data_IF_946999040779
#
_entry.id   IF_946999040779
#
_cell.length_a   1.000
_cell.length_b   1.000
_cell.length_c   1.000
_cell.angle_alpha   90.00
_cell.angle_beta   90.00
_cell.angle_gamma   90.00
#
_symmetry.space_group_name_H-M   'P 1'
#
loop_
_entity.id
_entity.type
_entity.pdbx_description
1 polymer ?
#
# COMPACT_ATOMS: atom_id res chain seq x y z
N UNK A 1 -4.66 3.77 -8.23
CA UNK A 1 -5.29 2.14 -8.51
C UNK A 1 -5.17 1.48 -6.87
N UNK A 2 -5.61 0.79 -6.76
CA UNK A 2 -5.87 -0.07 -5.41
C UNK A 2 -5.26 -1.34 -6.17
N UNK A 3 -4.04 -1.86 -4.88
CA UNK A 3 -3.39 -2.69 -5.14
C UNK A 3 -4.41 -4.36 -5.15
N UNK A 4 -5.26 -4.72 -6.09
CA UNK A 4 -5.94 -5.90 -5.86
C UNK A 4 -5.34 -7.02 -6.50
N UNK A 5 -5.51 -7.73 -6.25
CA UNK A 5 -4.92 -9.15 -6.59
C UNK A 5 -4.92 -8.96 -8.40
N UNK A 6 -6.37 -8.57 -8.68
CA UNK A 6 -6.64 -8.38 -10.55
C UNK A 6 -5.47 -7.78 -11.26
N UNK A 7 -5.04 -6.57 -10.46
CA UNK A 7 -4.74 -5.85 -10.97
C UNK A 7 -2.74 -5.90 -10.79
N UNK A 8 -2.47 -6.61 -10.03
CA UNK A 8 -1.01 -7.12 -9.69
C UNK A 8 -0.87 -8.27 -10.52
N UNK A 9 -2.04 -9.23 -10.64
CA UNK A 9 -1.76 -10.21 -11.63
C UNK A 9 -1.74 -10.10 -13.10
N UNK A 10 -2.52 -8.94 -13.27
CA UNK A 10 -2.46 -8.38 -14.61
C UNK A 10 -1.25 -7.51 -15.23
N UNK A 11 -0.70 -6.80 -13.96
CA UNK A 11 0.67 -5.96 -14.66
C UNK A 11 1.85 -7.15 -14.71
N UNK A 12 1.78 -8.23 -13.85
CA UNK A 12 2.63 -9.72 -14.25
C UNK A 12 2.78 -10.10 -15.26
N UNK A 13 1.61 -10.28 -15.71
CA UNK A 13 1.03 -11.01 -17.25
C UNK A 13 1.41 -9.53 -18.19
N UNK A 14 1.25 -8.89 -18.51
CA UNK A 14 2.01 -7.44 -19.19
C UNK A 14 3.56 -7.69 -19.09
N UNK A 15 4.21 -7.56 -17.85
CA UNK A 15 5.24 -7.54 -18.04
C UNK A 15 6.04 -9.03 -18.79
N UNK A 16 5.26 -9.98 -17.77
CA UNK A 16 6.11 -11.80 -18.81
C UNK A 16 5.21 -11.93 -20.33
N UNK A 17 4.67 -10.94 -20.59
CA UNK A 17 4.15 -10.68 -22.33
C UNK A 17 5.33 -10.09 -22.87
N UNK A 18 5.27 -9.08 -22.18
CA UNK A 18 7.03 -8.41 -22.62
C UNK A 18 8.00 -8.77 -22.54
N UNK A 19 8.47 -9.52 -22.24
CA UNK A 19 9.71 -10.84 -21.77
C UNK A 19 9.68 -11.68 -22.73
N UNK A 20 8.56 -12.50 -22.93
CA UNK A 20 8.03 -13.28 -24.01
C UNK A 20 8.67 -12.85 -25.33
N UNK A 21 7.66 -12.38 -25.63
CA UNK A 21 7.45 -11.04 -27.05
C UNK A 21 9.18 -10.24 -27.42
N UNK A 22 9.98 -10.35 -26.22
CA UNK A 22 10.83 -9.53 -26.74
C UNK A 22 12.55 -10.25 -26.69
N UNK A 23 12.41 -11.35 -26.02
CA UNK A 23 13.16 -12.59 -26.16
C UNK A 23 13.12 -12.82 -27.68
N UNK A 24 12.01 -13.61 -27.63
CA UNK A 24 11.87 -14.09 -29.32
C UNK A 24 12.27 -13.42 -30.37
N UNK A 25 11.97 -11.91 -30.58
CA UNK A 25 12.46 -10.87 -31.23
C UNK A 25 13.58 -10.35 -31.30
N UNK A 26 14.32 -10.23 -30.18
CA UNK A 26 15.62 -9.94 -29.58
C UNK A 26 16.58 -11.00 -30.36
N UNK A 27 16.19 -12.46 -30.26
CA UNK A 27 16.95 -13.15 -30.80
C UNK A 27 16.83 -13.25 -32.43
N UNK A 28 15.81 -13.43 -32.97
CA UNK A 28 15.70 -12.99 -34.13
C UNK A 28 16.79 -11.67 -34.91
N UNK A 29 15.94 -10.59 -34.12
CA UNK A 29 17.41 -9.56 -34.50
C UNK A 29 18.96 -9.34 -33.94
N UNK A 30 19.38 -10.60 -33.29
CA UNK A 30 21.16 -11.18 -32.94
C UNK A 30 21.17 -11.72 -33.94
N UNK A 31 20.79 -12.09 -35.04
CA UNK A 31 21.03 -13.32 -35.87
C UNK A 31 21.06 -12.55 -37.33
N UNK A 32 20.32 -11.45 -37.44
CA UNK A 32 21.05 -10.82 -38.02
C UNK A 32 20.95 -9.28 -38.46
N UNK A 33 21.80 -8.66 -36.98
CA UNK A 33 22.45 -7.77 -37.39
C UNK A 33 23.94 -7.68 -36.10
N UNK A 34 24.93 -7.05 -35.59
CA UNK A 34 25.82 -7.01 -34.98
C UNK A 34 25.63 -7.15 -34.06
N UNK A 35 25.61 -8.21 -33.05
CA UNK A 35 25.28 -8.17 -31.54
C UNK A 35 26.00 -7.35 -30.80
N UNK A 36 27.23 -6.79 -30.95
CA UNK A 36 27.54 -5.90 -30.01
C UNK A 36 27.05 -3.88 -30.39
N UNK A 37 26.53 -3.79 -31.36
CA UNK A 37 25.76 -2.76 -31.81
C UNK A 37 24.51 -2.82 -31.62
N UNK A 38 23.53 -3.68 -31.54
CA UNK A 38 22.26 -4.05 -30.86
C UNK A 38 22.60 -4.58 -29.27
N UNK A 39 23.19 -4.81 -28.59
CA UNK A 39 23.69 -4.74 -27.04
C UNK A 39 23.69 -3.39 -26.51
N UNK A 40 24.36 -2.65 -27.33
CA UNK A 40 24.25 -1.03 -27.03
C UNK A 40 23.20 -0.42 -27.30
N UNK A 41 22.48 -0.34 -28.49
CA UNK A 41 21.18 -0.33 -28.77
C UNK A 41 20.42 -0.27 -27.64
N UNK A 42 19.79 -1.77 -27.41
CA UNK A 42 18.68 -2.27 -26.26
C UNK A 42 18.89 -1.78 -25.35
N UNK A 43 20.37 -1.52 -24.60
CA UNK A 43 20.76 -1.42 -23.20
C UNK A 43 20.11 0.75 -23.38
N UNK A 44 20.69 0.94 -23.94
CA UNK A 44 20.25 2.63 -24.53
C UNK A 44 18.39 3.15 -24.66
N UNK A 45 18.04 1.79 -25.30
CA UNK A 45 16.68 2.30 -25.81
C UNK A 45 15.59 1.68 -24.59
N UNK A 46 16.36 0.76 -24.05
CA UNK A 46 15.75 -0.12 -22.25
C UNK A 46 15.56 0.88 -21.37
N UNK A 47 17.05 1.79 -21.63
CA UNK A 47 17.00 2.99 -20.75
C UNK A 47 16.06 3.87 -20.49
N UNK A 48 15.86 4.49 -21.54
CA UNK A 48 14.78 5.61 -22.46
C UNK A 48 13.46 5.20 -22.05
N UNK A 49 13.28 4.01 -22.73
CA UNK A 49 11.70 3.45 -22.17
C UNK A 49 11.59 3.70 -20.74
N UNK A 50 12.31 2.69 -19.62
CA UNK A 50 12.02 2.92 -18.49
C UNK A 50 12.14 4.50 -18.18
N UNK A 51 13.01 5.11 -18.21
CA UNK A 51 13.19 6.78 -17.91
C UNK A 51 11.46 7.64 -18.85
N UNK A 52 11.31 6.93 -19.25
CA UNK A 52 9.37 7.16 -20.45
C UNK A 52 8.41 7.14 -19.39
N UNK A 53 8.84 5.59 -18.73
CA UNK A 53 7.73 5.16 -17.60
C UNK A 53 6.86 5.94 -16.71
N UNK A 54 7.70 6.92 -15.82
CA UNK A 54 6.91 7.49 -14.84
C UNK A 54 6.44 8.83 -15.78
N UNK A 55 7.12 9.63 -16.59
CA UNK A 55 5.77 10.84 -17.23
C UNK A 55 5.31 10.47 -17.84
N UNK A 56 5.13 8.77 -18.13
CA UNK A 56 3.53 8.26 -19.18
C UNK A 56 2.57 8.25 -18.50
N UNK A 57 2.93 7.51 -17.28
CA UNK A 57 1.82 6.86 -15.96
C UNK A 57 1.32 8.55 -15.29
N UNK A 58 2.05 9.01 -15.27
CA UNK A 58 1.48 10.46 -14.65
C UNK A 58 0.43 11.50 -15.88
N UNK A 59 0.94 11.45 -17.09
CA UNK A 59 0.11 11.83 -17.88
C UNK A 59 -1.11 11.30 -18.75
N UNK A 60 -0.82 9.88 -18.74
CA UNK A 60 -2.51 8.93 -18.98
C UNK A 60 -3.28 8.72 -17.96
N UNK A 61 -2.27 8.54 -16.73
CA UNK A 61 -3.33 7.99 -15.46
C UNK A 61 -4.91 9.21 -15.18
N UNK A 62 -4.53 10.30 -15.10
CA UNK A 62 -6.11 10.74 -14.83
C UNK A 62 -6.56 10.98 -16.21
N UNK A 63 -6.33 10.43 -16.98
CA UNK A 63 -7.15 10.70 -18.10
C UNK A 63 -8.20 9.15 -18.25
N UNK A 64 -7.97 8.00 -17.34
CA UNK A 64 -8.46 7.02 -16.84
C UNK A 64 -9.11 6.88 -15.94
N UNK A 65 -9.19 7.57 -14.93
CA UNK A 65 -9.81 8.11 -13.96
C UNK A 65 -11.25 7.46 -13.43
N UNK A 66 -12.00 6.19 -13.40
CA UNK A 66 -13.33 5.82 -13.40
C UNK A 66 -13.28 4.83 -14.88
N UNK A 67 -12.15 4.97 -15.56
CA UNK A 67 -12.43 3.66 -16.47
C UNK A 67 -11.87 2.00 -16.61
N UNK A 68 -12.49 1.59 -14.88
CA UNK A 68 -12.49 0.19 -14.59
C UNK A 68 -10.82 -0.71 -14.34
N UNK A 69 -10.78 -1.74 -14.46
CA UNK A 69 -9.65 -1.97 -14.21
C UNK A 69 -9.13 -2.64 -16.19
N UNK A 70 -9.77 -2.51 -16.86
CA UNK A 70 -8.60 -2.41 -18.06
C UNK A 70 -8.49 -1.51 -18.92
N UNK A 71 -9.07 -0.01 -18.18
CA UNK A 71 -8.24 0.71 -18.97
C UNK A 71 -6.90 1.39 -17.67
N UNK A 72 -6.83 0.85 -16.43
CA UNK A 72 -5.55 0.53 -15.76
C UNK A 72 -4.75 -0.24 -16.56
N UNK A 73 -5.10 -1.61 -17.11
CA UNK A 73 -4.43 -2.26 -17.87
C UNK A 73 -3.97 -1.68 -19.04
N UNK A 74 -4.56 -1.39 -19.84
CA UNK A 74 -4.28 -0.26 -20.88
C UNK A 74 -2.58 0.91 -20.66
N UNK A 75 -2.87 1.62 -19.21
CA UNK A 75 -1.86 2.50 -19.13
C UNK A 75 -0.52 1.57 -18.74
N UNK A 76 -0.60 0.65 -17.61
CA UNK A 76 0.28 -0.73 -17.64
C UNK A 76 1.41 -1.14 -19.05
N UNK A 77 -0.02 -1.49 -19.65
CA UNK A 77 0.68 -2.01 -21.06
C UNK A 77 1.60 -1.21 -21.57
N UNK A 78 0.93 0.14 -21.77
CA UNK A 78 1.33 1.11 -22.75
C UNK A 78 3.07 1.05 -22.30
N UNK A 79 2.84 1.60 -20.56
CA UNK A 79 4.06 2.17 -19.98
C UNK A 79 5.20 0.85 -19.27
N UNK A 80 4.54 -0.57 -19.27
CA UNK A 80 5.22 -1.11 -19.04
C UNK A 80 6.00 -2.21 -20.10
N UNK A 81 5.51 -2.30 -21.22
CA UNK A 81 5.48 -3.73 -21.97
C UNK A 81 6.81 -3.30 -22.74
N UNK A 82 6.99 -1.93 -23.38
CA UNK A 82 8.05 -1.41 -24.37
C UNK A 82 9.69 -1.89 -23.72
N UNK A 83 9.55 -1.44 -22.37
CA UNK A 83 10.70 -1.51 -21.77
C UNK A 83 11.02 -2.92 -21.44
N UNK A 84 10.21 -3.65 -20.75
CA UNK A 84 10.29 -5.30 -20.72
C UNK A 84 10.72 -5.96 -21.52
N UNK A 85 10.19 -5.56 -23.20
CA UNK A 85 10.37 -6.22 -24.31
C UNK A 85 11.52 -5.79 -24.89
N UNK A 86 12.20 -4.85 -24.74
CA UNK A 86 13.49 -4.26 -25.32
C UNK A 86 14.57 -4.84 -24.15
N UNK A 87 14.27 -4.87 -22.91
CA UNK A 87 15.30 -5.17 -22.05
C UNK A 87 15.66 -6.72 -22.03
N UNK A 88 14.30 -7.52 -21.70
CA UNK A 88 14.53 -8.83 -22.27
C UNK A 88 15.21 -9.57 -23.75
N UNK A 89 15.50 -8.55 -24.94
CA UNK A 89 15.99 -9.04 -26.07
C UNK A 89 17.79 -8.78 -25.24
N UNK A 90 18.69 -8.30 -24.43
CA UNK A 90 19.89 -8.61 -24.15
C UNK A 90 20.02 -9.80 -23.76
N UNK A 91 19.63 -10.67 -23.52
CA UNK A 91 20.25 -12.08 -23.03
C UNK A 91 20.17 -12.86 -24.43
N UNK A 92 19.66 -12.85 -25.00
CA UNK A 92 19.67 -13.85 -26.49
C UNK A 92 20.81 -13.33 -27.61
N UNK A 93 20.82 -11.65 -27.38
CA UNK A 93 22.13 -10.94 -27.87
C UNK A 93 23.30 -11.58 -27.30
N UNK A 94 23.37 -11.06 -26.03
CA UNK A 94 24.87 -11.67 -25.17
C UNK A 94 24.87 -12.98 -25.04
N UNK A 95 24.00 -14.01 -25.76
CA UNK A 95 24.33 -15.44 -25.80
C UNK A 95 25.28 -15.59 -26.94
N UNK A 96 24.29 -14.91 -28.28
CA UNK A 96 24.62 -14.48 -29.54
C UNK A 96 26.12 -14.14 -29.85
N UNK A 97 26.83 -12.92 -28.62
CA UNK A 97 28.15 -12.35 -29.04
C UNK A 97 28.83 -13.55 -28.26
N UNK A 98 28.65 -14.99 -27.17
CA UNK A 98 29.85 -15.62 -26.34
C UNK A 98 29.77 -16.85 -27.13
N UNK A 99 28.70 -17.06 -27.95
CA UNK A 99 28.72 -18.42 -28.64
C UNK A 99 29.19 -18.61 -30.15
N UNK A 100 30.69 -18.47 -29.72
CA UNK A 100 31.37 -18.96 -30.89
C UNK A 100 31.98 -20.16 -31.54
N UNK A 101 31.34 -21.04 -30.59
CA UNK A 101 31.58 -23.04 -30.98
C UNK A 101 30.56 -23.81 -30.31
N UNK A 102 30.02 -24.11 -31.03
CA UNK A 102 28.09 -25.32 -31.14
C UNK A 102 28.98 -25.93 -29.98
N UNK A 103 30.31 -26.66 -29.68
CA UNK A 103 30.80 -28.11 -29.13
C UNK A 103 30.22 -27.19 -27.48
N UNK A 104 30.42 -25.77 -27.34
CA UNK A 104 30.45 -25.42 -25.84
C UNK A 104 29.32 -24.93 -26.03
N UNK A 105 27.87 -24.95 -26.46
CA UNK A 105 27.29 -24.23 -26.52
C UNK A 105 25.92 -24.79 -24.88
N UNK A 106 26.30 -25.59 -24.35
CA UNK A 106 26.19 -25.91 -23.05
C UNK A 106 26.71 -24.99 -22.18
N UNK A 107 27.69 -25.25 -21.80
CA UNK A 107 28.60 -24.30 -20.91
C UNK A 107 27.90 -22.66 -21.04
N UNK A 108 28.07 -21.94 -22.04
CA UNK A 108 27.58 -20.90 -22.59
C UNK A 108 26.32 -20.51 -22.13
N UNK A 109 25.41 -21.65 -22.51
CA UNK A 109 24.08 -21.19 -22.08
C UNK A 109 23.82 -21.43 -20.62
N UNK A 110 24.52 -22.55 -19.99
CA UNK A 110 24.11 -22.78 -18.76
C UNK A 110 24.92 -21.15 -17.37
N UNK A 111 26.00 -20.73 -18.33
CA UNK A 111 26.95 -19.41 -17.25
C UNK A 111 25.66 -18.16 -17.21
N UNK A 112 25.11 -17.78 -18.56
CA UNK A 112 24.59 -16.80 -18.91
C UNK A 112 23.11 -17.44 -18.10
N UNK A 113 22.40 -18.39 -18.45
CA UNK A 113 21.24 -18.63 -16.92
C UNK A 113 21.30 -18.23 -15.45
N UNK A 114 22.51 -18.77 -15.34
CA UNK A 114 23.47 -18.63 -13.97
C UNK A 114 23.76 -16.78 -13.52
N UNK A 115 24.17 -16.52 -14.60
CA UNK A 115 24.34 -14.43 -14.32
C UNK A 115 23.19 -14.30 -14.35
N UNK A 116 22.15 -14.80 -15.27
CA UNK A 116 20.23 -13.91 -15.45
C UNK A 116 19.65 -14.28 -14.04
N UNK A 117 19.79 -15.30 -13.68
CA UNK A 117 19.17 -15.79 -12.33
C UNK A 117 19.72 -15.03 -11.47
N UNK A 118 21.27 -15.22 -10.80
CA UNK A 118 21.59 -14.15 -10.01
C UNK A 118 21.53 -12.49 -10.04
N UNK A 119 20.86 -12.13 -11.16
CA UNK A 119 20.86 -10.37 -11.70
C UNK A 119 19.26 -10.51 -10.85
N UNK A 120 18.65 -11.60 -11.26
CA UNK A 120 17.09 -11.42 -10.89
C UNK A 120 17.06 -11.37 -9.44
N UNK A 121 17.46 -12.06 -8.95
CA UNK A 121 17.37 -12.43 -7.36
C UNK A 121 18.04 -11.09 -6.81
N UNK A 122 19.43 -10.49 -7.04
CA UNK A 122 20.40 -9.33 -6.74
C UNK A 122 18.87 -7.98 -7.16
N UNK A 123 18.44 -8.02 -8.41
CA UNK A 123 17.18 -7.19 -8.42
C UNK A 123 16.10 -7.15 -7.54
N UNK A 124 15.49 -8.09 -7.51
CA UNK A 124 14.53 -8.90 -7.06
C UNK A 124 14.42 -8.16 -5.12
N UNK A 125 15.80 -8.71 -4.45
CA UNK A 125 15.78 -8.82 -3.46
C UNK A 125 16.37 -7.02 -3.11
N UNK A 126 17.68 -6.28 -3.80
CA UNK A 126 17.75 -5.07 -4.08
C UNK A 126 16.31 -4.19 -4.03
N UNK A 127 15.65 -4.29 -4.76
CA UNK A 127 14.50 -3.81 -4.89
C UNK A 127 13.57 -3.43 -3.96
N UNK A 128 13.17 -4.87 -3.58
CA UNK A 128 12.26 -4.55 -2.38
C UNK A 128 12.77 -4.65 -0.71
N UNK A 129 14.04 -4.84 -0.50
CA UNK A 129 14.50 -4.67 0.67
C UNK A 129 15.54 -3.48 0.68
N UNK A 130 15.68 -2.74 0.28
CA UNK A 130 17.03 -1.81 -0.04
C UNK A 130 16.21 -0.33 -1.10
N UNK A 131 15.97 -0.46 -1.82
CA UNK A 131 15.51 0.51 -2.60
C UNK A 131 14.02 1.16 -2.17
N UNK A 132 12.70 0.41 -2.46
CA UNK A 132 11.59 0.49 -2.34
C UNK A 132 11.60 0.93 -0.74
N UNK A 133 12.01 0.46 0.58
CA UNK A 133 12.38 1.42 1.57
C UNK A 133 12.69 2.68 1.87
N UNK A 134 13.73 2.52 0.96
CA UNK A 134 15.02 4.25 1.08
C UNK A 134 14.84 5.22 0.13
N UNK A 135 14.17 4.82 -1.02
CA UNK A 135 14.09 5.86 -1.90
C UNK A 135 12.59 5.81 -3.08
N UNK A 136 11.75 6.93 -3.33
CA UNK A 136 10.04 6.51 -3.80
C UNK A 136 10.40 5.98 -4.92
N UNK A 137 9.60 5.34 -5.95
CA UNK A 137 9.36 4.70 -6.83
C UNK A 137 9.85 5.35 -8.12
N UNK A 138 9.67 6.17 -8.11
CA UNK A 138 10.08 7.60 -9.28
C UNK A 138 11.55 7.82 -9.38
N UNK A 139 12.14 8.25 -8.26
CA UNK A 139 13.83 7.86 -8.03
C UNK A 139 14.29 6.37 -8.35
N UNK A 140 13.76 5.89 -8.01
CA UNK A 140 14.26 4.21 -8.28
C UNK A 140 14.71 4.27 -9.87
N UNK A 141 12.99 4.44 -10.60
CA UNK A 141 13.15 4.46 -11.73
C UNK A 141 13.98 4.86 -12.35
N UNK A 142 14.11 6.06 -11.79
CA UNK A 142 15.01 7.31 -12.92
C UNK A 142 16.73 6.57 -12.46
N UNK A 143 17.19 6.40 -11.61
CA UNK A 143 18.17 5.77 -11.26
C UNK A 143 18.84 4.59 -11.96
N UNK A 144 17.82 3.81 -12.21
CA UNK A 144 17.89 2.29 -13.13
C UNK A 144 17.82 2.95 -14.54
N UNK A 145 17.42 3.94 -14.50
CA UNK A 145 16.82 3.61 -15.93
C UNK A 145 18.15 4.77 -17.04
N UNK A 146 18.82 5.63 -16.12
CA UNK A 146 19.51 6.91 -16.13
C UNK A 146 21.63 5.63 -16.18
N UNK A 147 21.48 4.16 -15.35
CA UNK A 147 22.32 3.55 -15.09
C UNK A 147 22.16 2.91 -16.46
N UNK A 148 21.58 2.36 -17.25
CA UNK A 148 21.01 1.48 -18.10
C UNK A 148 21.62 2.14 -19.56
N UNK A 149 21.13 3.48 -19.67
CA UNK A 149 21.82 4.62 -20.44
C UNK A 149 23.02 5.09 -20.39
N UNK A 150 23.69 4.84 -19.07
CA UNK A 150 25.07 5.01 -19.21
C UNK A 150 25.63 4.10 -19.53
N UNK A 151 25.31 2.59 -19.11
CA UNK A 151 25.97 0.66 -19.11
C UNK A 151 25.83 1.24 -21.22
N UNK A 152 24.91 1.49 -21.56
CA UNK A 152 24.56 1.38 -22.92
C UNK A 152 25.60 2.03 -23.77
N UNK A 153 26.01 3.61 -23.37
CA UNK A 153 27.17 4.66 -24.02
C UNK A 153 28.42 4.04 -23.84
N UNK A 154 28.64 3.56 -22.41
CA UNK A 154 30.28 2.66 -21.97
C UNK A 154 30.64 1.62 -23.49
N UNK A 155 29.22 0.71 -22.95
CA UNK A 155 29.73 -0.41 -23.91
C UNK A 155 29.50 -0.34 -25.65
N UNK A 156 28.99 1.06 -26.06
CA UNK A 156 28.89 1.67 -27.43
C UNK A 156 30.38 2.11 -27.81
N UNK A 157 31.21 2.83 -26.66
CA UNK A 157 32.10 3.48 -26.95
C UNK A 157 33.15 2.07 -26.95
N UNK A 158 33.30 1.36 -26.07
CA UNK A 158 34.42 0.91 -25.50
C UNK A 158 34.04 -0.38 -26.85
N UNK A 159 33.29 -0.81 -27.61
CA UNK A 159 33.22 -2.02 -28.59
C UNK A 159 33.09 -0.89 -29.96
N UNK A 160 33.66 0.26 -30.35
CA UNK A 160 33.48 0.93 -31.17
C UNK A 160 32.42 0.75 -32.23
N UNK A 161 31.14 0.42 -31.43
CA UNK A 161 29.96 0.35 -32.60
C UNK A 161 29.13 1.38 -32.37
N UNK A 162 29.00 2.23 -31.61
CA UNK A 162 28.08 3.49 -31.43
C UNK A 162 27.78 3.75 -32.69
N UNK A 163 26.75 3.96 -32.78
CA UNK A 163 26.27 5.26 -34.12
C UNK A 163 26.31 6.60 -33.33
N UNK A 164 27.02 7.25 -33.38
CA UNK A 164 27.10 8.36 -32.42
C UNK A 164 25.61 9.17 -32.62
N UNK A 165 25.18 9.19 -33.73
CA UNK A 165 23.90 10.13 -33.67
C UNK A 165 22.51 9.73 -33.54
N UNK A 166 22.34 8.43 -33.71
CA UNK A 166 21.44 7.56 -32.84
C UNK A 166 21.99 7.70 -31.21
N UNK A 167 23.19 7.40 -30.87
CA UNK A 167 23.77 7.64 -29.46
C UNK A 167 23.02 9.25 -29.05
N UNK A 168 23.14 10.13 -29.57
CA UNK A 168 22.65 11.34 -28.93
C UNK A 168 21.14 11.66 -28.96
N UNK A 169 20.63 11.24 -30.34
CA UNK A 169 19.18 11.45 -30.42
C UNK A 169 18.82 10.49 -28.68
N UNK A 170 18.88 9.26 -28.47
CA UNK A 170 18.30 8.86 -27.51
C UNK A 170 18.85 9.29 -26.01
N UNK A 171 20.16 10.06 -25.98
CA UNK A 171 20.18 10.55 -24.78
C UNK A 171 19.65 11.74 -24.91
N UNK A 172 18.95 12.59 -25.64
CA UNK A 172 18.36 13.85 -25.32
C UNK A 172 16.67 13.53 -25.10
N UNK A 173 16.55 12.19 -25.47
CA UNK A 173 15.23 11.78 -25.51
C UNK A 173 15.43 11.36 -23.52
N UNK A 174 16.28 10.78 -23.19
CA UNK A 174 16.43 10.37 -21.99
C UNK A 174 16.57 11.45 -20.96
N UNK A 175 16.84 12.43 -21.03
CA UNK A 175 17.35 13.89 -20.72
C UNK A 175 15.84 14.46 -20.08
N UNK A 176 15.31 14.88 -21.96
CA UNK A 176 13.66 15.12 -21.93
C UNK A 176 12.98 14.37 -21.24
N UNK A 177 12.78 12.67 -21.11
CA UNK A 177 11.87 12.19 -20.02
C UNK A 177 12.41 12.29 -18.46
N UNK A 178 13.55 12.65 -18.04
CA UNK A 178 13.76 12.52 -16.94
C UNK A 178 13.66 14.42 -16.52
N UNK A 179 13.62 15.31 -17.25
CA UNK A 179 13.49 16.37 -16.90
C UNK A 179 11.48 16.69 -16.78
N UNK A 180 11.39 15.91 -17.57
CA UNK A 180 9.96 15.71 -17.38
C UNK A 180 9.13 15.12 -16.26
N UNK A 181 9.65 13.88 -15.97
CA UNK A 181 9.66 13.28 -14.82
C UNK A 181 9.70 14.46 -13.64
N UNK A 182 10.82 15.37 -13.76
CA UNK A 182 11.12 16.24 -12.41
C UNK A 182 10.13 17.37 -12.63
N UNK A 183 9.75 17.94 -13.84
CA UNK A 183 8.55 19.58 -13.83
C UNK A 183 7.48 18.60 -13.92
N UNK A 184 6.91 17.35 -14.13
CA UNK A 184 5.36 17.66 -14.58
C UNK A 184 5.29 16.98 -12.50
N UNK A 185 4.41 17.88 -12.17
CA UNK A 185 4.01 17.95 -10.73
C UNK A 185 3.37 16.22 -10.51
N UNK A 186 3.96 15.70 -9.08
CA UNK A 186 3.58 14.44 -8.94
C UNK A 186 2.24 14.82 -8.66
N UNK A 187 0.94 13.51 -8.85
CA UNK A 187 -0.07 13.73 -8.54
C UNK A 187 0.12 13.64 -6.77
N UNK A 188 1.42 13.16 -6.18
CA UNK A 188 1.44 12.88 -4.57
C UNK A 188 1.88 14.17 -4.05
N UNK A 189 1.61 14.37 -2.95
CA UNK A 189 2.72 15.33 -2.10
C UNK A 189 3.79 14.71 -1.61
N UNK A 190 2.98 13.26 -1.14
CA UNK A 190 4.41 12.55 -0.34
C UNK A 190 4.18 10.64 -1.33
N UNK A 191 5.09 10.83 -2.18
CA UNK A 191 5.08 9.19 -2.58
C UNK A 191 6.26 8.31 -2.08
N UNK A 192 5.04 7.27 -0.84
CA UNK A 192 5.53 6.47 0.29
C UNK A 192 5.86 4.95 -0.04
N UNK A 193 6.64 4.23 0.31
CA UNK A 193 6.69 3.20 0.28
C UNK A 193 5.11 2.42 0.59
N UNK A 194 4.01 3.08 0.77
CA UNK A 194 2.81 2.38 0.50
C UNK A 194 1.72 2.79 -0.12
N UNK A 195 1.69 4.07 -0.41
CA UNK A 195 0.81 5.16 -0.79
C UNK A 195 1.09 6.72 -1.12
N UNK A 196 0.55 6.58 -2.51
CA UNK A 196 0.46 8.08 -3.23
C UNK A 196 -0.16 9.24 -2.16
N UNK A 197 0.27 9.86 -1.37
CA UNK A 197 -0.05 10.28 -0.23
C UNK A 197 -0.68 11.94 -0.91
N UNK A 198 -1.35 12.90 -0.54
CA UNK A 198 -2.19 14.19 -0.69
C UNK A 198 -2.91 15.03 0.49
N UNK A 199 -2.94 16.20 0.94
CA UNK A 199 -4.02 16.56 1.67
C UNK A 199 -4.50 17.84 0.95
N UNK A 200 -5.54 17.66 1.23
CA UNK A 200 -6.56 18.37 0.38
C UNK A 200 -7.67 19.53 1.56
N UNK A 201 -7.83 20.46 1.09
CA UNK A 201 -8.45 21.41 2.21
C UNK A 201 -10.10 21.35 1.57
N UNK A 202 -10.63 21.02 2.51
CA UNK A 202 -12.17 20.89 2.54
C UNK A 202 -13.12 22.34 2.36
N UNK A 203 -13.87 22.34 0.65
CA UNK A 203 -14.49 23.24 -0.04
C UNK A 203 -15.15 24.22 0.67
N UNK A 204 -16.02 23.12 1.57
CA UNK A 204 -16.91 23.80 2.75
C UNK A 204 -16.64 23.92 4.57
N UNK A 205 -15.06 23.89 4.39
CA UNK A 205 -14.60 24.00 5.84
C UNK A 205 -12.91 24.39 5.64
N UNK A 206 -12.52 25.62 5.75
CA UNK A 206 -11.36 26.18 5.88
C UNK A 206 -10.37 25.64 6.63
N UNK A 207 -10.94 25.23 7.98
CA UNK A 207 -10.08 24.29 8.71
C UNK A 207 -9.76 22.94 8.38
N UNK A 208 -10.96 22.44 7.62
CA UNK A 208 -10.99 20.70 7.25
C UNK A 208 -9.59 20.60 6.35
N UNK A 209 -9.32 19.69 6.66
CA UNK A 209 -8.32 18.75 5.93
C UNK A 209 -8.58 17.31 5.24
N UNK A 210 -8.62 16.89 3.88
CA UNK A 210 -8.92 15.78 3.73
C UNK A 210 -7.66 14.63 3.27
N UNK A 211 -7.51 14.03 3.99
CA UNK A 211 -5.95 12.93 3.71
C UNK A 211 -6.47 11.88 2.98
N UNK A 212 -5.99 12.02 1.45
CA UNK A 212 -6.06 11.15 0.24
C UNK A 212 -4.64 10.33 0.34
N UNK A 213 -4.97 8.95 0.52
CA UNK A 213 -4.14 7.58 0.28
C UNK A 213 -4.48 7.39 -1.10
N UNK A 214 -3.97 7.09 -1.97
CA UNK A 214 -4.36 6.52 -3.33
C UNK A 214 -5.50 7.91 -3.76
N UNK A 215 -6.51 7.06 -3.99
CA UNK A 215 -7.76 7.51 -4.86
C UNK A 215 -8.87 7.32 -3.82
N UNK A 216 -8.72 7.26 -2.44
CA UNK A 216 -9.34 6.84 -1.22
C UNK A 216 -9.56 8.04 -0.27
N UNK A 217 -10.45 8.53 0.21
CA UNK A 217 -10.49 9.59 1.29
C UNK A 217 -10.50 8.68 2.54
N UNK A 218 -8.88 8.86 3.57
CA UNK A 218 -8.51 7.90 4.20
C UNK A 218 -9.39 8.65 5.48
N UNK A 219 -8.73 9.71 6.20
CA UNK A 219 -8.93 10.88 7.04
C UNK A 219 -9.31 11.96 6.34
N UNK A 220 -9.86 12.55 7.84
CA UNK A 220 -10.52 13.77 7.65
C UNK A 220 -10.18 14.17 9.27
N UNK A 221 -9.74 15.47 9.06
CA UNK A 221 -9.08 16.08 10.35
C UNK A 221 -9.59 17.84 10.10
N UNK A 222 -9.91 17.89 11.09
CA UNK A 222 -10.32 19.62 11.62
C UNK A 222 -9.00 20.25 12.19
N UNK A 223 -8.43 21.71 11.82
CA UNK A 223 -7.44 21.84 12.51
C UNK A 223 -7.52 22.06 13.75
N UNK A 224 -8.71 23.35 13.54
CA UNK A 224 -9.29 24.18 14.58
C UNK A 224 -10.40 23.71 15.64
N UNK A 225 -10.85 22.38 15.23
CA UNK A 225 -12.14 21.59 16.19
C UNK A 225 -11.27 19.92 16.27
N UNK A 226 -10.44 19.62 17.32
CA UNK A 226 -10.17 18.40 16.96
C UNK A 226 -11.36 17.42 17.87
N UNK A 227 -12.61 18.34 17.88
CA UNK A 227 -13.62 17.24 17.97
C UNK A 227 -14.55 16.98 16.91
N UNK A 228 -14.21 17.58 16.12
CA UNK A 228 -14.95 17.77 14.70
C UNK A 228 -14.88 15.70 14.40
N UNK A 229 -15.50 15.30 13.54
CA UNK A 229 -15.45 13.70 13.63
C UNK A 229 -16.35 14.31 11.78
N UNK A 230 -15.45 13.73 11.24
CA UNK A 230 -16.37 13.98 9.74
C UNK A 230 -16.74 12.22 9.08
N UNK A 231 -16.48 11.16 9.62
CA UNK A 231 -16.74 10.28 9.18
C UNK A 231 -17.48 9.35 10.26
N UNK A 232 -18.56 8.77 9.39
CA UNK A 232 -19.13 7.53 10.43
C UNK A 232 -19.03 7.12 11.43
N UNK A 233 -18.12 5.99 10.36
CA UNK A 233 -17.75 4.73 11.28
C UNK A 233 -16.83 5.90 12.75
N UNK A 234 -15.78 6.80 12.23
CA UNK A 234 -14.74 7.40 13.51
C UNK A 234 -15.73 7.89 14.46
N UNK A 235 -16.88 8.41 14.29
CA UNK A 235 -17.90 8.97 15.03
C UNK A 235 -18.85 7.55 16.28
N UNK A 236 -18.73 6.56 15.43
CA UNK A 236 -19.31 5.25 16.08
C UNK A 236 -18.18 4.43 17.11
N UNK A 237 -16.81 5.08 16.70
CA UNK A 237 -15.68 4.62 17.21
C UNK A 237 -15.59 5.56 18.25
N UNK A 238 -15.49 6.98 18.38
CA UNK A 238 -15.74 7.62 19.40
C UNK A 238 -16.96 7.28 20.43
N UNK A 239 -17.98 7.34 20.06
CA UNK A 239 -19.06 7.02 21.01
C UNK A 239 -19.01 5.54 21.68
N UNK A 240 -18.06 4.72 21.38
CA UNK A 240 -17.76 3.40 21.97
C UNK A 240 -16.88 3.84 23.12
N UNK A 241 -15.81 4.33 22.76
CA UNK A 241 -14.49 4.92 23.73
C UNK A 241 -15.00 5.42 24.85
N UNK A 242 -16.10 6.46 24.58
CA UNK A 242 -16.47 7.44 25.61
C UNK A 242 -17.23 7.08 26.63
N UNK A 243 -17.43 5.33 26.21
CA UNK A 243 -18.27 4.89 27.37
C UNK A 243 -18.05 3.70 27.79
N UNK A 244 -16.42 3.43 27.53
CA UNK A 244 -15.63 2.65 28.49
C UNK A 244 -15.39 2.82 29.89
N UNK A 245 -15.45 4.29 30.14
CA UNK A 245 -15.20 4.89 31.69
C UNK A 245 -16.20 6.18 31.30
N UNK A 246 -17.35 6.51 33.04
CA UNK A 246 -18.07 7.36 33.00
C UNK A 246 -16.94 8.97 32.71
N UNK A 247 -17.78 9.92 32.54
CA UNK A 247 -17.23 11.11 32.06
C UNK A 247 -16.53 11.35 30.76
N UNK A 248 -15.26 12.27 31.63
CA UNK A 248 -14.60 12.56 30.54
C UNK A 248 -12.81 12.27 31.37
N UNK A 249 -13.09 10.90 32.01
CA UNK A 249 -12.00 10.59 32.85
C UNK A 249 -11.04 10.00 31.94
N UNK A 250 -9.22 10.05 32.13
CA UNK A 250 -8.34 9.95 31.44
C UNK A 250 -8.45 8.70 30.63
N UNK A 251 -7.84 8.08 29.24
CA UNK A 251 -7.97 6.71 29.40
C UNK A 251 -6.60 6.34 28.73
N UNK A 252 -6.31 5.52 28.57
CA UNK A 252 -4.84 4.86 27.85
C UNK A 252 -5.52 4.04 26.64
N UNK A 253 -4.65 4.64 25.47
CA UNK A 253 -5.58 4.30 24.45
C UNK A 253 -4.19 3.61 23.15
N UNK A 254 -4.31 2.51 22.59
CA UNK A 254 -3.53 2.53 21.51
C UNK A 254 -4.33 2.39 20.42
N UNK A 255 -3.58 2.92 19.30
CA UNK A 255 -3.96 2.54 17.39
C UNK A 255 -3.69 1.85 17.01
N UNK A 256 -3.72 1.18 16.19
CA UNK A 256 -3.36 0.38 14.87
C UNK A 256 -3.33 0.72 13.59
N UNK A 257 -2.44 1.61 13.07
CA UNK A 257 -3.42 2.75 12.44
C UNK A 257 -3.22 4.03 12.24
N UNK A 258 -2.86 5.31 11.97
CA UNK A 258 -2.73 6.43 12.40
C UNK A 258 -3.39 7.31 11.14
N UNK A 259 -3.19 7.11 10.01
CA UNK A 259 -3.80 8.24 9.03
C UNK A 259 -3.94 9.71 9.69
N UNK A 260 -4.78 9.92 9.25
CA UNK A 260 -4.83 11.35 9.88
C UNK A 260 -4.73 11.90 11.48
N UNK A 261 -4.17 10.55 12.01
CA UNK A 261 -4.60 11.24 13.86
C UNK A 261 -5.82 11.72 14.39
N UNK A 262 -7.13 11.34 13.33
CA UNK A 262 -7.79 12.15 13.74
C UNK A 262 -8.78 11.44 15.44
N UNK A 263 -8.86 10.15 15.76
CA UNK A 263 -9.42 9.72 17.02
C UNK A 263 -8.18 9.94 18.08
N UNK A 264 -7.03 10.22 17.97
CA UNK A 264 -5.80 10.23 19.07
C UNK A 264 -5.90 11.91 19.43
N UNK A 265 -6.04 12.74 18.27
CA UNK A 265 -6.39 14.39 19.00
C UNK A 265 -7.78 14.02 18.96
N UNK A 266 -9.21 13.42 18.86
CA UNK A 266 -10.12 13.82 19.37
C UNK A 266 -10.16 13.39 20.97
N UNK A 267 -9.30 11.86 21.38
CA UNK A 267 -9.41 11.61 22.83
C UNK A 267 -9.13 12.85 23.59
N UNK A 268 -7.38 13.09 23.16
CA UNK A 268 -6.58 14.23 23.78
C UNK A 268 -7.66 15.54 23.81
N UNK A 269 -8.83 15.98 23.08
CA UNK A 269 -9.07 17.14 23.22
C UNK A 269 -10.79 16.81 23.78
N UNK A 270 -11.01 15.51 24.04
CA UNK A 270 -12.31 14.94 24.52
C UNK A 270 -12.13 14.59 25.81
N UNK A 271 -11.08 14.07 26.49
CA UNK A 271 -10.99 13.92 27.69
C UNK A 271 -9.14 13.99 27.76
N UNK A 272 -9.00 15.29 28.48
CA UNK A 272 -7.69 15.52 29.19
C UNK A 272 -7.09 14.87 29.75
N UNK A 273 -5.44 14.61 29.44
CA UNK A 273 -4.94 13.81 30.21
C UNK A 273 -5.01 12.00 29.82
N UNK A 274 -5.68 12.24 29.03
CA UNK A 274 -5.76 10.57 28.06
C UNK A 274 -4.34 10.35 27.31
N UNK A 275 -3.55 9.41 27.47
CA UNK A 275 -2.55 8.80 26.92
C UNK A 275 -2.66 8.13 25.50
N UNK A 276 -2.30 8.52 24.33
CA UNK A 276 -2.20 7.88 23.28
C UNK A 276 -1.11 7.08 22.53
N UNK A 277 -1.28 5.81 22.17
CA UNK A 277 0.13 5.03 21.92
C UNK A 277 -0.57 5.05 20.43
N UNK A 278 0.31 5.21 18.90
CA UNK A 278 -0.10 5.00 17.76
C UNK A 278 0.71 4.38 16.97
N UNK A 279 0.28 3.11 16.08
CA UNK A 279 1.11 2.08 15.18
C UNK A 279 0.93 2.51 14.35
N UNK A 280 1.93 3.15 13.15
CA UNK A 280 1.46 3.36 12.28
C UNK A 280 2.75 2.99 11.13
N UNK A 281 2.50 2.18 10.50
CA UNK A 281 3.62 1.80 9.45
C UNK A 281 4.10 2.41 8.54
N UNK A 282 3.66 3.32 7.89
CA UNK A 282 4.11 4.70 6.93
C UNK A 282 4.40 6.08 7.64
N UNK A 283 5.80 5.82 7.58
CA UNK A 283 6.38 7.01 7.83
C UNK A 283 6.52 8.29 7.12
N UNK A 284 6.43 8.11 6.36
CA UNK A 284 6.01 9.67 5.49
C UNK A 284 4.80 9.97 5.66
N UNK A 285 3.85 9.15 5.73
CA UNK A 285 2.24 9.42 6.22
C UNK A 285 2.28 10.07 7.59
N UNK A 286 3.15 9.32 8.44
CA UNK A 286 3.71 10.60 9.76
C UNK A 286 3.88 12.02 9.62
N UNK A 287 4.98 11.83 8.87
CA UNK A 287 5.96 13.41 8.19
C UNK A 287 4.35 14.19 7.77
N UNK A 288 4.04 13.58 6.65
CA UNK A 288 2.83 14.65 6.40
C UNK A 288 1.62 14.99 7.15
N UNK A 289 1.49 14.30 8.57
CA UNK A 289 0.55 14.31 9.29
C UNK A 289 1.19 15.71 9.88
N UNK A 290 2.24 15.56 10.32
CA UNK A 290 2.93 16.53 11.47
C UNK A 290 2.93 18.03 10.34
N UNK A 291 3.37 17.83 8.79
CA UNK A 291 3.00 19.23 8.47
C UNK A 291 2.06 19.92 7.95
N UNK A 292 1.04 18.96 7.78
CA UNK A 292 0.09 19.34 6.56
C UNK A 292 -1.36 19.11 8.14
N UNK A 293 -1.68 18.26 8.96
CA UNK A 293 -2.58 17.49 9.61
C UNK A 293 -2.43 18.11 10.96
N UNK A 294 -1.23 18.87 11.21
CA UNK A 294 -1.59 19.28 12.44
C UNK A 294 -1.17 18.41 13.82
N UNK A 295 -0.44 17.34 13.25
CA UNK A 295 -0.24 16.12 14.47
C UNK A 295 1.07 16.91 15.29
N UNK A 296 0.86 17.00 16.66
CA UNK A 296 1.79 17.32 17.50
C UNK A 296 2.21 16.26 18.11
N UNK A 297 3.08 15.37 18.14
CA UNK A 297 3.57 14.23 19.34
C UNK A 297 4.12 15.08 20.21
N UNK A 298 3.89 14.44 22.08
CA UNK A 298 4.22 14.42 23.10
C UNK A 298 4.24 13.31 24.04
N UNK A 299 4.63 13.76 25.30
CA UNK A 299 4.32 12.49 25.99
C UNK A 299 3.16 11.66 26.15
N UNK A 300 1.88 12.25 25.96
CA UNK A 300 0.64 11.82 25.69
C UNK A 300 0.66 11.07 25.11
N UNK A 301 1.04 11.28 23.30
CA UNK A 301 0.78 11.31 21.93
C UNK A 301 1.99 10.60 21.32
N UNK A 302 2.11 9.36 21.63
CA UNK A 302 3.28 8.69 20.95
C UNK A 302 3.25 7.56 19.32
N UNK A 303 3.98 7.81 18.52
CA UNK A 303 3.64 7.36 17.49
C UNK A 303 4.97 6.46 17.28
N UNK A 304 4.66 5.04 16.87
CA UNK A 304 6.32 3.91 16.50
C UNK A 304 5.61 3.68 15.18
N UNK A 305 6.47 3.69 14.17
CA UNK A 305 6.93 3.76 13.14
C UNK A 305 7.24 2.54 13.24
N UNK A 306 6.16 1.68 12.02
CA UNK A 306 6.42 0.01 12.01
C UNK A 306 5.33 -0.43 12.15
N UNK A 307 5.54 -1.78 11.80
CA UNK A 307 3.95 -3.12 11.83
C UNK A 307 3.77 -3.07 12.99
N UNK A 308 2.12 -2.94 13.18
CA UNK A 308 2.01 -2.94 14.21
C UNK A 308 1.54 -4.52 15.28
N UNK A 309 1.66 -5.33 14.46
CA UNK A 309 1.93 -6.75 14.62
C UNK A 309 3.25 -7.49 15.29
N UNK A 310 4.48 -6.37 15.00
CA UNK A 310 5.67 -6.48 15.55
C UNK A 310 5.56 -5.11 17.12
N UNK A 311 4.93 -3.95 16.73
CA UNK A 311 5.26 -3.07 17.66
C UNK A 311 4.32 -3.72 19.06
N UNK A 312 3.24 -3.70 19.08
CA UNK A 312 2.20 -4.29 19.70
C UNK A 312 2.52 -5.40 20.95
N UNK A 313 3.53 -6.12 20.57
CA UNK A 313 4.43 -7.25 21.38
C UNK A 313 5.20 -6.18 22.46
N UNK A 314 5.95 -5.22 22.34
CA UNK A 314 6.23 -4.34 22.81
C UNK A 314 5.30 -3.63 23.97
N UNK A 315 4.38 -3.79 23.71
CA UNK A 315 3.58 -2.68 24.69
C UNK A 315 3.22 -3.99 25.79
N UNK A 316 3.13 -3.51 27.61
CA UNK A 316 3.32 -3.92 28.54
C UNK A 316 1.50 -4.48 28.25
N UNK A 317 1.40 -5.65 29.20
CA UNK A 317 0.02 -6.35 29.52
C UNK A 317 -0.78 -5.30 30.15
N UNK A 318 -2.10 -5.38 30.03
CA UNK A 318 -3.05 -4.93 30.91
C UNK A 318 -2.68 -3.56 30.86
N UNK A 319 -1.95 -2.85 30.05
CA UNK A 319 -1.33 -1.40 29.69
C UNK A 319 -2.58 -0.51 29.40
N UNK A 320 -3.50 -0.81 28.46
CA UNK A 320 -4.38 0.06 27.74
C UNK A 320 -5.70 -0.49 28.37
N UNK A 321 -6.84 0.75 28.33
CA UNK A 321 -8.43 1.17 28.26
C UNK A 321 -9.15 0.39 26.82
N UNK A 322 -8.26 0.77 25.82
CA UNK A 322 -9.08 0.80 24.29
C UNK A 322 -7.50 0.30 23.88
N UNK A 323 -7.91 -0.34 22.55
CA UNK A 323 -7.24 -0.15 21.51
C UNK A 323 -8.41 -0.34 20.15
N UNK A 324 -8.09 0.63 19.30
CA UNK A 324 -8.44 0.81 18.16
C UNK A 324 -7.89 0.06 17.11
N UNK A 325 -8.55 -0.64 15.97
CA UNK A 325 -8.17 -1.27 15.01
C UNK A 325 -8.41 -0.48 13.78
N UNK A 326 -7.75 0.23 12.95
CA UNK A 326 -8.16 1.16 11.95
C UNK A 326 -6.99 1.04 11.15
N UNK A 327 -6.25 0.10 10.66
CA UNK A 327 -5.06 -0.27 9.98
C UNK A 327 -5.80 -1.05 8.17
N UNK A 328 -5.20 -0.04 7.33
CA UNK A 328 -5.67 -0.67 6.07
C UNK A 328 -4.24 -0.50 4.63
N UNK A 329 -4.16 -1.16 4.21
CA UNK A 329 -3.68 -1.21 2.59
C UNK A 329 -4.61 -1.18 1.63
N UNK A 330 -4.61 0.41 1.34
CA UNK A 330 -6.37 0.65 0.56
C UNK A 330 -7.52 0.51 1.24
N UNK A 331 -8.01 -0.63 0.50
CA UNK A 331 -9.45 -1.09 1.27
C UNK A 331 -9.41 -2.20 1.80
N UNK A 332 -8.13 -3.02 2.32
CA UNK A 332 -8.40 -4.29 2.73
C UNK A 332 -7.68 -3.68 3.83
N UNK A 333 -7.92 -4.88 5.28
CA UNK A 333 -6.85 -4.92 6.28
C UNK A 333 -5.90 -6.02 6.32
N UNK A 334 -4.64 -5.39 6.83
CA UNK A 334 -3.89 -6.28 6.76
C UNK A 334 -4.26 -7.99 7.37
N UNK A 335 -3.71 -8.62 6.70
CA UNK A 335 -4.42 -10.35 7.24
C UNK A 335 -3.88 -10.60 8.17
N UNK A 336 -2.67 -9.83 8.20
CA UNK A 336 -1.91 -10.49 9.92
C UNK A 336 -2.69 -9.37 11.11
N UNK A 337 -3.36 -8.52 10.77
CA UNK A 337 -4.11 -8.03 11.81
C UNK A 337 -5.34 -8.15 11.90
N UNK A 338 -5.67 -9.49 11.23
CA UNK A 338 -7.47 -9.66 10.99
C UNK A 338 -7.59 -10.99 12.13
N UNK A 339 -6.55 -11.78 12.51
CA UNK A 339 -6.13 -13.17 12.81
C UNK A 339 -6.66 -13.61 14.77
N UNK A 340 -6.92 -14.55 14.76
CA UNK A 340 -6.87 -14.94 16.12
C UNK A 340 -5.49 -14.09 17.04
N UNK A 341 -4.54 -14.96 16.54
CA UNK A 341 -2.88 -14.36 16.82
C UNK A 341 -2.88 -12.70 17.40
N UNK A 342 -3.99 -12.29 16.31
CA UNK A 342 -3.34 -10.53 16.99
C UNK A 342 -4.55 -10.57 17.52
N UNK A 343 -5.41 -10.78 17.62
CA UNK A 343 -6.44 -10.66 19.06
C UNK A 343 -6.33 -10.93 19.86
N UNK A 344 -5.34 -12.45 19.98
CA UNK A 344 -4.88 -12.26 21.43
C UNK A 344 -3.62 -11.88 21.89
N UNK A 345 -3.05 -10.92 20.78
CA UNK A 345 -2.15 -10.11 21.58
C UNK A 345 -2.89 -8.54 21.90
N UNK A 346 -3.98 -8.07 20.71
CA UNK A 346 -4.61 -7.09 21.31
C UNK A 346 -5.45 -7.64 22.84
N UNK A 347 -5.59 -8.77 23.00
CA UNK A 347 -6.18 -8.81 24.63
C UNK A 347 -5.46 -8.92 25.54
N UNK A 348 -4.28 -9.35 25.44
CA UNK A 348 -3.16 -9.46 26.53
C UNK A 348 -2.72 -7.66 26.66
N UNK A 349 -2.66 -6.77 25.63
CA UNK A 349 -2.64 -5.30 25.94
C UNK A 349 -3.78 -4.56 26.87
N UNK A 350 -4.88 -5.12 26.46
CA UNK A 350 -6.41 -4.36 27.04
C UNK A 350 -5.84 -4.79 28.41
N UNK A 351 -6.85 -4.12 29.27
CA UNK A 351 -7.14 -4.38 30.74
C UNK A 351 -8.13 -5.36 30.85
N UNK A 352 -8.93 -5.92 32.06
CA UNK A 352 -9.71 -7.09 32.11
C UNK A 352 -11.15 -6.15 31.80
N UNK A 353 -11.31 -4.89 31.82
CA UNK A 353 -12.48 -4.28 31.21
C UNK A 353 -12.45 -3.46 29.71
N UNK A 354 -11.11 -3.55 29.06
CA UNK A 354 -10.71 -2.97 28.16
C UNK A 354 -11.70 -3.04 26.84
N UNK A 355 -11.83 -2.23 26.28
CA UNK A 355 -12.41 -1.93 24.41
C UNK A 355 -11.77 -2.20 23.38
N UNK A 356 -11.92 -3.42 22.48
CA UNK A 356 -11.68 -3.67 21.00
C UNK A 356 -12.67 -2.58 20.23
N UNK A 357 -11.66 -1.80 19.25
CA UNK A 357 -13.00 -1.43 18.39
C UNK A 357 -12.48 -1.45 17.40
N UNK A 358 -12.61 -2.16 16.35
CA UNK A 358 -12.31 -2.59 14.88
C UNK A 358 -12.97 -1.71 13.65
N UNK A 359 -12.53 -1.04 12.99
CA UNK A 359 -13.02 -0.65 11.49
C UNK A 359 -12.99 -1.82 10.50
N UNK A 360 -13.59 -2.46 10.01
CA UNK A 360 -13.96 -3.54 8.65
C UNK A 360 -14.76 -2.81 7.79
N UNK A 361 -14.14 -2.87 6.21
CA UNK A 361 -14.11 -1.93 5.15
C UNK A 361 -15.05 -3.08 4.33
N UNK A 362 -16.21 -3.26 4.26
CA UNK A 362 -16.86 -4.68 3.11
C UNK A 362 -17.78 -4.02 2.03
N UNK A 363 -17.59 -4.17 1.12
CA UNK A 363 -18.45 -3.66 0.12
C UNK A 363 -19.33 -4.84 -0.74
N UNK A 364 -19.27 -5.78 -0.22
CA UNK A 364 -19.55 -7.33 -0.85
C UNK A 364 -20.70 -8.23 0.70
N UNK A 365 -20.46 -9.16 0.17
CA UNK A 365 -21.33 -10.29 0.31
C UNK A 365 -21.23 -10.46 2.05
N UNK A 366 -20.42 -9.26 2.71
CA UNK A 366 -19.84 -9.57 4.24
C UNK A 366 -18.83 -10.67 4.47
N UNK A 367 -18.26 -11.37 3.69
CA UNK A 367 -17.69 -12.30 3.73
C UNK A 367 -16.52 -12.24 4.46
N UNK A 368 -15.64 -10.94 4.44
CA UNK A 368 -14.27 -10.78 5.52
C UNK A 368 -15.19 -9.90 7.19
N UNK A 369 -16.55 -9.34 7.07
CA UNK A 369 -16.70 -8.89 7.59
C UNK A 369 -17.45 -10.19 9.30
N UNK A 370 -17.65 -11.37 8.31
CA UNK A 370 -18.14 -12.33 9.10
C UNK A 370 -16.95 -12.94 9.40
N UNK A 371 -15.89 -13.34 8.97
CA UNK A 371 -14.89 -14.00 9.04
C UNK A 371 -14.19 -13.18 10.34
N UNK A 372 -14.31 -11.85 10.40
CA UNK A 372 -13.54 -11.00 11.49
C UNK A 372 -14.64 -11.23 12.86
N UNK A 373 -15.58 -11.06 12.45
CA UNK A 373 -17.00 -11.11 13.84
C UNK A 373 -16.54 -13.08 14.41
N UNK A 374 -16.29 -13.44 12.85
CA UNK A 374 -16.00 -14.74 14.05
C UNK A 374 -14.88 -15.38 15.11
N UNK A 375 -13.79 -14.58 14.35
CA UNK A 375 -12.60 -14.29 15.13
C UNK A 375 -12.99 -13.58 16.65
N UNK A 376 -13.45 -12.63 16.32
CA UNK A 376 -13.74 -11.82 17.71
C UNK A 376 -14.60 -12.73 18.55
N UNK A 377 -15.63 -13.37 17.91
CA UNK A 377 -16.62 -14.13 18.95
C UNK A 377 -15.59 -15.20 19.66
N UNK A 378 -15.08 -15.85 18.51
CA UNK A 378 -13.40 -17.07 19.25
C UNK A 378 -13.16 -16.38 20.76
N UNK A 379 -12.68 -15.38 20.63
CA UNK A 379 -11.63 -14.51 21.46
C UNK A 379 -12.76 -13.45 22.42
N UNK A 380 -13.56 -13.06 22.28
CA UNK A 380 -13.89 -12.08 23.67
C UNK A 380 -15.47 -12.70 24.15
N UNK A 381 -15.84 -12.39 24.99
CA UNK A 381 -17.19 -12.54 25.62
C UNK A 381 -18.27 -11.82 24.91
N UNK A 382 -17.84 -10.62 25.13
CA UNK A 382 -19.03 -9.79 24.28
C UNK A 382 -18.59 -9.38 23.14
N UNK A 383 -19.22 -9.02 21.84
CA UNK A 383 -18.87 -8.90 20.75
C UNK A 383 -20.45 -8.29 20.21
N UNK A 384 -20.63 -6.99 19.79
CA UNK A 384 -21.44 -5.88 18.70
C UNK A 384 -20.73 -5.59 18.08
N UNK A 385 -21.85 -5.49 17.21
CA UNK A 385 -21.57 -4.88 15.56
C UNK A 385 -22.42 -3.61 15.48
N UNK A 386 -21.96 -2.69 14.87
CA UNK A 386 -22.29 -1.27 14.36
C UNK A 386 -22.03 -0.98 12.64
N UNK A 387 -23.05 -0.68 12.28
CA UNK A 387 -23.26 -0.30 10.66
C UNK A 387 -24.71 0.59 10.62
N UNK A 388 -24.75 1.30 9.63
CA UNK A 388 -25.78 1.61 8.79
C UNK A 388 -26.51 1.08 8.19
N UNK A 389 -27.78 0.99 8.61
CA UNK A 389 -29.01 0.09 7.23
C UNK A 389 -29.08 0.51 5.90
N UNK A 390 -28.89 -0.11 5.05
CA UNK A 390 -28.54 -0.03 3.38
C UNK A 390 -27.49 0.02 3.37
N UNK A 391 -27.92 0.21 1.50
CA UNK A 391 -26.09 -0.13 1.08
C UNK A 391 -24.91 1.49 0.51
N UNK A 392 -25.45 2.05 1.86
CA UNK A 392 -24.52 3.33 2.09
C UNK A 392 -23.83 3.78 3.03
N UNK A 393 -22.47 3.20 3.05
CA UNK A 393 -21.15 2.67 3.11
C UNK A 393 -20.99 1.30 3.81
N UNK A 394 -19.53 1.40 3.31
CA UNK A 394 -18.59 0.47 3.29
C UNK A 394 -17.93 0.08 4.51
N UNK A 395 -18.04 1.31 5.29
CA UNK A 395 -17.25 0.66 6.85
C UNK A 395 -18.75 0.37 7.89
N UNK A 396 -17.98 -1.10 8.69
CA UNK A 396 -18.86 -1.49 9.57
C UNK A 396 -17.88 -1.44 11.01
N UNK A 397 -18.27 -1.17 11.96
CA UNK A 397 -17.65 -1.63 13.23
C UNK A 397 -18.10 -2.58 13.92
N UNK A 398 -16.80 -3.22 14.52
CA UNK A 398 -16.65 -4.39 15.41
C UNK A 398 -16.43 -3.84 17.09
N UNK A 399 -16.65 -3.97 18.02
CA UNK A 399 -17.05 -3.80 19.36
C UNK A 399 -16.67 -5.40 20.20
N UNK A 400 -15.32 -5.60 20.77
CA UNK A 400 -15.25 -6.93 21.93
C UNK A 400 -14.63 -6.40 23.19
N UNK A 401 -15.06 -7.71 23.77
CA UNK A 401 -14.71 -6.96 25.68
C UNK A 401 -14.86 -8.05 26.42
N UNK A 402 -14.27 -8.25 27.24
CA UNK A 402 -14.51 -9.33 28.19
C UNK A 402 -15.80 -8.87 29.22
N UNK A 403 -15.82 -7.42 29.52
CA UNK A 403 -16.58 -6.68 30.07
C UNK A 403 -17.88 -6.61 29.36
N UNK A 404 -19.10 -6.77 30.08
CA UNK A 404 -20.50 -6.54 29.40
C UNK A 404 -20.61 -5.05 28.60
N UNK A 405 -20.38 -4.60 27.44
CA UNK A 405 -20.52 -3.42 26.54
C UNK A 405 -21.91 -2.99 27.28
N UNK A 406 -21.94 -1.17 27.53
CA UNK A 406 -22.66 -0.45 28.46
C UNK A 406 -23.52 -0.38 27.00
N UNK A 407 -25.14 0.58 27.22
CA UNK A 407 -25.27 0.98 26.36
C UNK A 407 -24.73 1.94 25.44
N UNK A 408 -24.76 1.88 24.20
CA UNK A 408 -23.85 3.10 23.72
C UNK A 408 -25.10 3.69 22.71
N UNK A 409 -25.13 5.47 23.89
CA UNK A 409 -25.76 6.45 23.49
C UNK A 409 -25.23 7.80 23.45
N UNK A 410 -25.58 8.50 22.07
CA UNK A 410 -25.28 9.91 22.07
C UNK A 410 -25.55 10.16 20.42
N UNK A 411 -25.07 11.16 19.90
CA UNK A 411 -25.53 11.53 18.67
C UNK A 411 -24.59 11.02 17.88
N UNK A 412 -23.39 10.32 18.01
CA UNK A 412 -22.97 9.24 17.42
C UNK A 412 -23.57 8.49 16.69
N UNK A 413 -24.66 8.06 17.61
CA UNK A 413 -25.82 6.51 17.35
C UNK A 413 -27.07 7.19 15.92
N UNK A 414 -26.83 8.37 15.57
CA UNK A 414 -27.96 9.04 14.44
C UNK A 414 -27.97 8.10 13.10
N UNK A 415 -28.80 7.18 12.99
CA UNK A 415 -29.00 6.38 11.43
C UNK A 415 -28.11 5.37 12.03
N UNK A 416 -27.39 4.95 12.80
CA UNK A 416 -27.01 3.46 13.37
C UNK A 416 -27.32 2.51 13.60
N UNK A 417 -27.26 1.25 13.26
CA UNK A 417 -28.06 0.31 14.17
C UNK A 417 -27.02 -0.72 14.63
N UNK A 418 -26.68 -1.04 16.36
CA UNK A 418 -26.24 -1.78 16.95
C UNK A 418 -26.78 -3.24 16.63
N UNK A 419 -26.39 -4.07 16.75
CA UNK A 419 -26.16 -5.86 16.65
C UNK A 419 -25.25 -6.40 17.86
N UNK A 420 -26.51 -6.75 18.92
CA UNK A 420 -26.01 -7.72 19.93
C UNK A 420 -25.29 -9.00 19.48
N UNK A 421 -24.17 -9.53 20.43
CA UNK A 421 -23.71 -11.24 20.57
C UNK A 421 -24.67 -12.06 19.53
N UNK A 422 -26.01 -12.45 19.89
CA UNK A 422 -26.58 -13.07 19.36
C UNK A 422 -26.65 -12.96 17.52
N UNK A 423 -27.12 -11.31 17.17
CA UNK A 423 -27.42 -10.76 16.02
C UNK A 423 -25.86 -11.27 15.28
N UNK A 424 -24.72 -10.71 16.10
CA UNK A 424 -23.30 -10.74 15.10
C UNK A 424 -23.52 -12.57 15.00
N UNK A 425 -23.44 -13.17 16.31
CA UNK A 425 -23.16 -14.98 16.00
C UNK A 425 -24.25 -15.30 14.38
N UNK A 426 -25.21 -14.84 14.60
CA UNK A 426 -25.80 -15.35 13.41
C UNK A 426 -25.73 -14.47 12.32
N UNK A 427 -25.48 -13.26 11.99
CA UNK A 427 -24.59 -13.07 10.81
C UNK A 427 -22.96 -13.94 10.51
N UNK A 428 -21.98 -14.18 11.57
CA UNK A 428 -21.27 -15.17 11.24
C UNK A 428 -21.12 -16.45 11.13
N UNK A 429 -22.81 -17.20 11.31
CA UNK A 429 -22.80 -18.50 10.99
C UNK A 429 -22.29 -19.08 9.85
N UNK A 430 -21.16 -19.99 10.03
CA UNK A 430 -20.45 -20.54 8.92
C UNK A 430 -19.15 -20.13 8.27
N UNK A 431 -19.08 -19.05 8.77
CA UNK A 431 -17.94 -17.91 8.81
C UNK A 431 -16.69 -18.93 10.12
N UNK A 432 -15.29 -19.25 9.55
CA UNK A 432 -14.25 -19.51 10.23
C UNK A 432 -13.84 -18.66 10.55
N UNK A 433 -13.13 -18.67 12.41
CA UNK A 433 -11.96 -17.52 12.23
C UNK A 433 -10.77 -17.53 11.85
N UNK A 434 -10.75 -16.60 11.12
CA UNK A 434 -8.95 -16.00 10.39
C UNK A 434 -7.78 -16.60 11.96
N UNK A 435 -6.76 -17.11 10.78
CA UNK A 435 -5.52 -17.62 11.41
C UNK A 435 -4.47 -17.28 10.48
N UNK A 436 -3.50 -17.00 11.80
CA UNK A 436 -2.05 -16.64 10.61
C UNK A 436 -1.55 -17.68 10.02
N UNK A 437 -1.97 -19.28 9.92
CA UNK A 437 -1.84 -19.82 9.00
C UNK A 437 -3.07 -19.81 7.93
N UNK A 438 -4.06 -19.36 8.17
CA UNK A 438 -5.16 -19.11 7.02
C UNK A 438 -6.09 -17.83 7.08
N UNK A 439 -5.61 -16.86 6.39
CA UNK A 439 -6.21 -15.61 6.46
C UNK A 439 -6.66 -15.17 5.67
N UNK A 440 -7.37 -15.64 4.75
CA UNK A 440 -7.10 -14.89 2.60
C UNK A 440 -8.48 -13.73 2.86
N UNK A 441 -8.26 -12.59 3.66
CA UNK A 441 -8.52 -11.51 3.63
C UNK A 441 -8.92 -10.91 2.50
N UNK A 442 -7.90 -10.96 1.47
CA UNK A 442 -8.09 -10.04 0.24
C UNK A 442 -8.91 -10.64 -0.67
N UNK A 443 -9.49 -12.57 -0.55
CA UNK A 443 -9.84 -13.36 -1.06
C UNK A 443 -11.90 -12.96 -0.59
N UNK A 444 -11.57 -12.70 0.90
CA UNK A 444 -13.37 -12.89 1.29
C UNK A 444 -13.68 -11.37 0.47
N UNK A 445 -12.82 -10.21 0.69
CA UNK A 445 -13.41 -8.43 0.14
C UNK A 445 -13.24 -8.99 -1.26
N UNK A 446 -12.83 -9.30 -1.68
CA UNK A 446 -12.62 -9.42 -3.79
C UNK A 446 -14.24 -11.02 -4.15
N UNK A 447 -14.45 -11.14 -3.22
CA UNK A 447 -15.36 -12.12 -3.78
C UNK A 447 -16.93 -11.96 -3.80
N UNK A 448 -17.05 -11.36 -5.22
CA UNK A 448 -18.28 -11.20 -5.48
C UNK A 448 -19.18 -12.30 -5.28
#
# INVERSE_FOLDING_TARGET
MGLTLETTTSIIGVVLAGIAGGSALGGRAADRSDPRRLLSGLLLAGGVLALCTVPLVRLLGPGVEGGGDLAALGVAAVALLPPAAVLSAVTPTVARLELRDLARSGTVVGRLSAWATAGALAGTFGTGFVLVPLVSVSTSVLAVGSLLVAAGLAFGLASGSGRAGAAVALVTIACGAAALTLSVDSPCEVESTYHCATVSQDPDRQSGRVLMLDDLRHSYVDLEDPRHLEFEYVRWIAGAVAAVRPGDAPLDAVFAGGGGFTLPRWLAAARPGSRSRVLEVDGDVVSLARDRLGLRTSGALRVTVGDARVAVRELAADSADVLVGDAFGAVAVPWHLATTEWVAEVRRVLRPSGLYALNVIDRGGLKLFRAQAATLLASFAHVRAVARPGPSGPNLVLLASDRRLGPWVGPAAAGARTFDRAAVTRLAAGAEPLRDDDAPADQLLSAR
#
